data_IF_754243088022
#
_entry.id   IF_754243088022
#
_cell.length_a   1.000
_cell.length_b   1.000
_cell.length_c   1.000
_cell.angle_alpha   90.00
_cell.angle_beta   90.00
_cell.angle_gamma   90.00
#
_symmetry.space_group_name_H-M   'P 1'
#
loop_
_entity.id
_entity.type
_entity.pdbx_description
1 polymer ?
#
# COMPACT_ATOMS: atom_id res chain seq x y z
N UNK A 1 -39.84 0.44 -3.54
CA UNK A 1 -39.42 -0.17 -1.73
C UNK A 1 -38.01 -0.10 -1.99
N UNK A 2 -36.73 0.91 -2.11
CA UNK A 2 -35.53 0.18 -2.47
C UNK A 2 -34.93 -0.21 -1.11
N UNK A 3 -34.56 -1.79 -1.52
CA UNK A 3 -33.91 -2.40 -0.93
C UNK A 3 -33.03 -1.67 0.33
N UNK A 4 -33.34 -1.42 1.56
CA UNK A 4 -32.95 -0.70 2.78
C UNK A 4 -31.27 -1.21 2.49
N UNK A 5 -31.02 -1.97 2.52
CA UNK A 5 -29.48 -3.00 2.16
C UNK A 5 -28.48 -2.60 1.42
N UNK A 6 -29.05 -1.56 0.22
CA UNK A 6 -28.10 -1.63 -0.87
C UNK A 6 -26.77 -1.06 -0.31
N UNK A 7 -26.39 0.01 0.31
CA UNK A 7 -25.20 0.39 0.94
C UNK A 7 -24.45 -0.35 1.66
N UNK A 8 -24.98 -1.85 2.55
CA UNK A 8 -24.49 -2.54 2.98
C UNK A 8 -23.49 -3.97 1.85
N UNK A 9 -23.44 -3.68 0.91
CA UNK A 9 -23.23 -4.91 -0.07
C UNK A 9 -21.74 -5.34 0.40
N UNK A 10 -21.43 -6.81 0.98
CA UNK A 10 -20.56 -7.42 0.54
C UNK A 10 -20.44 -8.90 -0.20
N UNK A 11 -19.44 -9.39 -0.46
CA UNK A 11 -19.49 -10.83 -0.78
C UNK A 11 -19.13 -11.46 -0.34
N UNK A 12 -19.81 -12.51 -0.12
CA UNK A 12 -19.44 -13.72 0.37
C UNK A 12 -18.58 -14.82 -0.47
N UNK A 13 -17.61 -15.53 0.79
CA UNK A 13 -16.49 -16.01 -0.06
C UNK A 13 -16.68 -17.23 1.23
N UNK A 14 -15.85 -18.41 0.76
CA UNK A 14 -15.68 -20.10 1.97
C UNK A 14 -14.32 -19.77 2.17
N UNK A 15 -14.61 -19.58 3.33
CA UNK A 15 -12.82 -19.89 4.12
C UNK A 15 -12.19 -21.41 4.09
N UNK A 16 -11.60 -21.72 3.34
CA UNK A 16 -11.11 -23.43 3.19
C UNK A 16 -10.21 -23.73 4.38
N UNK A 17 -10.09 -24.78 4.53
CA UNK A 17 -9.95 -25.72 6.14
C UNK A 17 -8.51 -24.78 6.72
N UNK A 18 -7.75 -24.66 5.66
CA UNK A 18 -6.28 -24.18 5.68
C UNK A 18 -6.21 -22.85 6.26
N UNK A 19 -7.01 -22.14 6.20
CA UNK A 19 -6.91 -20.69 6.40
C UNK A 19 -8.29 -20.47 7.71
N UNK A 20 -8.86 -21.80 8.13
CA UNK A 20 -9.59 -21.45 9.88
C UNK A 20 -9.21 -21.20 10.77
N UNK A 21 -8.11 -21.40 10.95
CA UNK A 21 -7.65 -20.95 12.64
C UNK A 21 -6.96 -19.71 12.61
N UNK A 22 -6.12 -19.24 11.63
CA UNK A 22 -5.89 -18.18 11.28
C UNK A 22 -6.96 -17.10 10.53
N UNK A 23 -8.39 -17.21 10.68
CA UNK A 23 -9.44 -16.17 10.12
C UNK A 23 -9.92 -15.59 11.05
N UNK A 24 -10.28 -14.50 11.50
CA UNK A 24 -10.98 -13.54 11.74
C UNK A 24 -11.68 -12.43 11.36
N UNK A 25 -12.46 -11.70 12.08
CA UNK A 25 -13.23 -10.41 11.25
C UNK A 25 -11.52 -8.94 11.60
N UNK A 26 -11.58 -8.34 10.62
CA UNK A 26 -10.61 -7.55 10.71
C UNK A 26 -9.68 -7.88 9.51
N UNK A 27 -9.04 -9.00 9.71
CA UNK A 27 -8.09 -9.46 8.40
C UNK A 27 -8.49 -9.68 6.85
N UNK A 28 -6.93 -8.56 6.48
CA UNK A 28 -6.79 -8.39 5.36
C UNK A 28 -6.54 -9.87 4.55
N UNK A 29 -7.74 -10.03 3.71
CA UNK A 29 -7.82 -11.44 2.84
C UNK A 29 -7.42 -11.02 1.13
N UNK A 30 -7.43 -11.89 0.51
CA UNK A 30 -6.76 -12.26 -1.08
C UNK A 30 -8.04 -12.36 -1.04
N UNK A 31 -9.03 -12.35 -2.49
CA UNK A 31 -10.06 -13.09 -2.83
C UNK A 31 -10.02 -13.12 -4.64
N UNK A 32 -10.68 -14.14 -5.14
CA UNK A 32 -10.77 -14.13 -6.86
C UNK A 32 -11.99 -13.22 -6.81
N UNK A 33 -12.24 -12.63 -7.84
CA UNK A 33 -13.08 -11.65 -8.56
C UNK A 33 -13.02 -11.21 -9.86
N UNK A 34 -14.15 -11.79 -10.79
CA UNK A 34 -14.19 -12.11 -12.23
C UNK A 34 -12.64 -12.74 -12.82
N UNK A 35 -11.83 -12.08 -13.68
CA UNK A 35 -10.44 -12.94 -13.61
C UNK A 35 -9.36 -12.39 -13.40
N UNK A 36 -9.64 -11.51 -12.00
CA UNK A 36 -7.99 -11.19 -11.42
C UNK A 36 -8.74 -11.52 -10.00
N UNK A 37 -7.41 -11.32 -9.08
CA UNK A 37 -7.63 -11.28 -7.39
C UNK A 37 -8.07 -9.74 -7.10
N UNK A 38 -8.78 -9.75 -5.96
CA UNK A 38 -9.12 -8.77 -5.26
C UNK A 38 -8.30 -8.79 -3.94
N UNK A 39 -8.39 -7.42 -3.43
CA UNK A 39 -7.96 -7.29 -1.71
C UNK A 39 -9.87 -7.31 -0.93
N UNK A 40 -9.59 -7.80 0.05
CA UNK A 40 -11.14 -7.63 0.40
C UNK A 40 -10.47 -7.88 2.55
N UNK A 41 -11.60 -7.15 2.96
CA UNK A 41 -11.37 -7.19 4.74
C UNK A 41 -12.53 -8.52 4.89
N UNK A 42 -12.15 -9.82 5.90
CA UNK A 42 -13.37 -10.21 6.67
C UNK A 42 -13.99 -9.27 7.36
N UNK A 43 -15.73 -9.16 7.03
CA UNK A 43 -16.31 -8.42 7.85
C UNK A 43 -17.55 -8.91 8.67
N UNK A 44 -17.66 -10.50 8.28
CA UNK A 44 -18.27 -11.28 9.69
C UNK A 44 -17.94 -12.68 9.13
N UNK A 45 -18.14 -13.56 10.32
CA UNK A 45 -18.07 -15.20 9.99
C UNK A 45 -19.28 -15.79 9.98
N UNK A 46 -19.60 -16.90 9.14
CA UNK A 46 -21.05 -16.97 9.53
C UNK A 46 -20.46 -19.12 9.00
N UNK A 47 -21.51 -19.83 9.91
CA UNK A 47 -21.07 -21.30 10.01
C UNK A 47 -21.65 -21.93 8.73
N UNK A 48 -22.54 -20.93 7.63
CA UNK A 48 -23.26 -20.97 6.90
C UNK A 48 -23.69 -20.01 5.65
N UNK A 49 -23.48 -20.49 4.68
CA UNK A 49 -24.10 -19.78 3.93
C UNK A 49 -25.22 -19.35 3.32
N UNK A 50 -25.23 -17.71 2.81
CA UNK A 50 -26.56 -17.05 3.24
C UNK A 50 -27.78 -18.08 2.15
N UNK A 51 -28.69 -18.10 2.70
CA UNK A 51 -29.58 -19.27 1.77
C UNK A 51 -30.54 -19.09 -0.01
N UNK A 52 -29.63 -17.43 -0.04
CA UNK A 52 -29.96 -17.17 -1.67
C UNK A 52 -29.06 -17.40 -2.48
N UNK A 53 -28.14 -17.67 -1.65
CA UNK A 53 -26.76 -17.93 -2.50
C UNK A 53 -25.83 -19.62 -2.94
N UNK A 54 -26.20 -19.86 -3.78
CA UNK A 54 -25.91 -21.21 -4.70
C UNK A 54 -24.63 -21.39 -3.72
N UNK A 55 -24.31 -22.72 -3.40
CA UNK A 55 -22.94 -23.14 -3.04
C UNK A 55 -21.86 -23.47 -3.82
N UNK A 56 -22.14 -23.47 -5.56
CA UNK A 56 -21.04 -23.86 -6.25
C UNK A 56 -20.96 -22.28 -6.66
N UNK A 57 -21.83 -21.13 -6.35
CA UNK A 57 -21.58 -20.05 -6.77
C UNK A 57 -20.02 -19.25 -5.64
N UNK A 58 -19.87 -20.10 -4.77
CA UNK A 58 -18.95 -19.66 -3.71
C UNK A 58 -17.42 -19.91 -3.65
N UNK A 59 -16.72 -18.74 -4.10
CA UNK A 59 -15.66 -19.20 -4.35
C UNK A 59 -14.58 -19.44 -2.84
N UNK A 60 -13.66 -19.70 -2.81
CA UNK A 60 -12.72 -20.13 -1.46
C UNK A 60 -11.97 -18.66 -1.57
N UNK A 61 -11.76 -17.79 -0.24
CA UNK A 61 -10.87 -17.69 -0.09
C UNK A 61 -9.27 -18.00 -0.44
N UNK A 62 -8.56 -16.93 -1.22
CA UNK A 62 -7.15 -17.70 -1.73
C UNK A 62 -5.88 -17.68 -0.59
N UNK A 63 -6.25 -16.25 0.26
CA UNK A 63 -4.85 -16.43 0.99
C UNK A 63 -5.17 -15.12 2.48
N UNK A 64 -5.28 -15.06 3.42
CA UNK A 64 -4.81 -14.31 4.60
C UNK A 64 -3.49 -13.32 4.42
N UNK A 65 -3.14 -11.99 4.08
CA UNK A 65 -2.39 -11.55 3.72
C UNK A 65 -1.32 -10.61 4.89
N UNK A 66 -2.05 -10.57 5.98
CA UNK A 66 -1.48 -10.32 7.20
C UNK A 66 -1.85 -11.02 8.40
N UNK A 67 -0.88 -11.77 9.42
CA UNK A 67 -1.70 -12.74 10.01
C UNK A 67 -2.24 -12.22 11.40
N UNK A 68 -2.01 -10.70 11.73
CA UNK A 68 -2.81 -9.88 12.47
C UNK A 68 -4.08 -9.06 11.55
N UNK A 69 -5.38 -8.75 12.27
CA UNK A 69 -6.27 -8.01 11.88
C UNK A 69 -5.68 -6.47 11.47
N UNK A 70 -6.03 -5.77 10.48
CA UNK A 70 -5.49 -4.63 9.84
C UNK A 70 -6.36 -3.51 10.30
N UNK A 71 -7.72 -3.93 10.66
CA UNK A 71 -8.72 -3.51 11.29
C UNK A 71 -9.80 -4.12 12.79
N UNK A 72 -9.74 -2.90 13.50
CA UNK A 72 -10.55 -3.79 15.16
C UNK A 72 -12.25 -4.06 13.89
N UNK A 73 -12.96 -4.67 15.51
CA UNK A 73 -14.24 -5.22 15.36
C UNK A 73 -15.28 -3.83 15.59
N UNK A 74 -14.74 -2.86 16.39
CA UNK A 74 -14.98 -1.59 16.53
C UNK A 74 -14.73 -0.57 15.75
N UNK A 75 -13.83 -0.51 15.15
CA UNK A 75 -13.95 0.37 13.76
C UNK A 75 -14.62 -0.34 12.07
N UNK A 76 -15.12 -1.61 12.41
CA UNK A 76 -15.90 -2.13 11.43
C UNK A 76 -17.41 -1.78 11.83
N UNK A 77 -17.62 -2.28 13.23
CA UNK A 77 -19.09 -1.20 13.43
C UNK A 77 -19.49 0.22 13.12
N UNK A 78 -18.38 0.90 13.21
CA UNK A 78 -18.18 2.07 13.25
C UNK A 78 -18.47 2.82 11.42
N UNK A 79 -17.60 2.07 11.21
CA UNK A 79 -17.92 1.54 9.03
C UNK A 79 -19.38 1.71 9.25
N UNK A 80 -20.15 0.20 9.97
CA UNK A 80 -21.15 0.38 9.51
C UNK A 80 -22.53 1.21 9.70
N UNK A 81 -21.98 1.50 10.48
CA UNK A 81 -22.93 2.85 10.84
C UNK A 81 -22.65 4.38 10.23
N UNK A 82 -21.36 4.62 9.76
CA UNK A 82 -20.82 5.54 8.66
C UNK A 82 -22.03 5.50 7.41
N UNK A 83 -21.98 3.74 7.05
CA UNK A 83 -22.57 3.53 5.77
C UNK A 83 -24.30 3.75 5.62
N UNK A 84 -24.43 3.24 6.83
CA UNK A 84 -26.03 3.15 7.19
C UNK A 84 -26.30 4.66 7.32
N UNK A 85 -25.79 5.55 8.23
CA UNK A 85 -26.12 7.07 8.29
C UNK A 85 -26.10 7.79 7.37
N UNK A 86 -24.97 7.45 6.72
CA UNK A 86 -24.80 8.02 5.44
C UNK A 86 -25.14 7.84 4.12
N UNK A 87 -25.79 6.70 3.97
CA UNK A 87 -26.42 6.26 3.07
C UNK A 87 -25.15 5.86 1.97
N UNK A 88 -23.66 6.13 2.05
CA UNK A 88 -22.35 5.66 1.59
C UNK A 88 -22.14 4.29 1.35
N UNK A 89 -21.75 3.50 0.30
CA UNK A 89 -20.87 2.37 0.30
C UNK A 89 -20.29 1.89 1.36
N UNK A 90 -20.49 0.81 2.29
CA UNK A 90 -19.52 0.38 3.07
C UNK A 90 -18.24 -0.16 2.67
N UNK A 91 -17.87 -0.31 1.86
CA UNK A 91 -16.48 -0.41 1.02
C UNK A 91 -15.88 1.15 1.74
N UNK A 92 -16.15 1.90 0.96
CA UNK A 92 -15.89 3.66 1.54
C UNK A 92 -15.65 4.03 2.83
N UNK A 93 -16.57 3.72 3.59
CA UNK A 93 -16.39 3.71 5.29
C UNK A 93 -15.03 2.92 5.59
N UNK A 94 -15.11 1.69 5.51
CA UNK A 94 -14.02 1.25 5.16
C UNK A 94 -13.00 1.33 5.12
N UNK A 95 -12.76 2.05 3.91
CA UNK A 95 -11.07 2.74 4.02
C UNK A 95 -10.71 3.79 4.69
N UNK A 96 -11.61 4.48 5.54
CA UNK A 96 -10.99 5.77 6.69
C UNK A 96 -10.53 4.44 7.83
N UNK A 97 -11.26 3.58 8.07
CA UNK A 97 -10.41 2.44 9.00
C UNK A 97 -9.14 1.75 8.98
N UNK A 98 -8.96 1.91 7.74
CA UNK A 98 -7.90 1.24 7.42
C UNK A 98 -5.82 1.73 7.73
N UNK A 99 -5.31 1.48 8.37
CA UNK A 99 -3.79 1.97 8.77
C UNK A 99 -3.73 2.84 7.60
N UNK A 100 -2.94 3.93 7.78
CA UNK A 100 -2.27 4.25 6.64
C UNK A 100 -1.13 4.05 5.54
N UNK A 101 -1.26 3.94 4.22
CA UNK A 101 -0.07 3.51 3.74
C UNK A 101 -0.52 1.94 3.18
N UNK A 102 -1.30 1.53 3.77
CA UNK A 102 -2.42 -0.09 3.09
C UNK A 102 -2.24 -0.36 1.82
N UNK A 103 -2.94 0.72 1.09
CA UNK A 103 -2.77 0.30 -1.01
C UNK A 103 -1.43 0.52 -0.56
N UNK A 104 -0.10 1.45 -0.31
CA UNK A 104 0.87 1.32 -0.48
C UNK A 104 1.97 0.11 -0.30
N UNK A 105 1.30 -0.90 0.53
CA UNK A 105 1.85 -2.15 1.28
C UNK A 105 1.35 -3.25 0.41
N UNK A 106 0.17 -2.68 -1.11
CA UNK A 106 -0.20 -3.86 -1.91
C UNK A 106 1.12 -3.97 -2.80
N UNK A 107 1.74 -4.66 -3.48
CA UNK A 107 2.54 -5.24 -4.78
C UNK A 107 1.80 -6.19 -5.33
N UNK A 108 0.97 -5.59 -7.02
CA UNK A 108 0.60 -6.77 -7.94
C UNK A 108 2.06 -7.36 -8.41
N UNK A 109 1.93 -8.93 -8.26
CA UNK A 109 2.75 -9.86 -8.68
C UNK A 109 2.19 -10.39 -9.62
N UNK A 110 2.92 -10.63 -11.10
CA UNK A 110 2.08 -11.44 -11.92
C UNK A 110 3.35 -12.56 -11.44
N UNK A 111 2.50 -13.77 -11.87
CA UNK A 111 2.87 -15.08 -11.99
C UNK A 111 2.82 -16.01 -13.72
N UNK A 112 3.26 -16.62 -13.95
CA UNK A 112 3.27 -17.71 -15.20
C UNK A 112 1.75 -18.61 -14.65
N UNK A 113 0.60 -18.35 -15.40
CA UNK A 113 -0.55 -19.32 -15.77
C UNK A 113 -0.22 -20.43 -16.35
N UNK A 114 0.04 -21.33 -15.87
CA UNK A 114 0.02 -22.87 -16.91
C UNK A 114 -0.55 -22.82 -18.08
N UNK A 115 -1.03 -21.92 -18.57
CA UNK A 115 -1.94 -22.20 -20.22
C UNK A 115 -0.97 -22.56 -21.35
N UNK A 116 -1.51 -22.89 -22.56
CA UNK A 116 -0.48 -23.09 -23.59
C UNK A 116 -0.15 -22.06 -24.09
N UNK A 117 1.11 -21.63 -24.33
CA UNK A 117 1.12 -20.59 -25.13
C UNK A 117 0.80 -20.40 -26.63
N UNK A 118 -0.08 -20.16 -27.12
CA UNK A 118 -0.41 -19.78 -28.49
C UNK A 118 0.48 -19.21 -29.22
N UNK A 119 0.74 -19.48 -30.61
CA UNK A 119 1.45 -18.67 -31.61
C UNK A 119 0.43 -17.47 -31.97
N UNK A 120 1.57 -16.48 -32.20
CA UNK A 120 1.22 -15.03 -32.35
C UNK A 120 1.19 -14.06 -31.13
N UNK A 121 2.43 -14.30 -30.33
CA UNK A 121 2.65 -13.31 -29.20
C UNK A 121 3.12 -11.73 -29.43
N UNK A 122 2.59 -11.18 -29.19
CA UNK A 122 3.29 -9.41 -29.91
C UNK A 122 4.91 -9.73 -28.92
N UNK A 123 5.50 -8.72 -29.31
CA UNK A 123 7.38 -8.81 -28.86
C UNK A 123 7.24 -8.36 -27.57
N UNK A 124 6.36 -7.72 -26.61
CA UNK A 124 6.33 -7.49 -25.12
C UNK A 124 5.25 -8.70 -25.28
N UNK A 125 4.21 -9.27 -25.06
CA UNK A 125 3.63 -10.73 -24.55
C UNK A 125 5.00 -11.43 -24.82
N UNK A 126 5.60 -11.79 -25.44
CA UNK A 126 7.15 -12.42 -25.47
C UNK A 126 8.12 -12.40 -24.51
N UNK A 127 8.40 -10.99 -24.59
CA UNK A 127 9.37 -10.73 -23.56
C UNK A 127 8.94 -11.05 -22.18
N UNK A 128 7.71 -10.53 -21.40
CA UNK A 128 6.67 -10.97 -20.48
C UNK A 128 6.78 -11.94 -19.78
N UNK A 129 6.46 -13.07 -20.75
CA UNK A 129 6.58 -14.20 -20.41
C UNK A 129 8.09 -15.05 -20.16
N UNK A 130 8.86 -14.77 -21.23
CA UNK A 130 10.38 -14.91 -20.79
C UNK A 130 11.19 -14.42 -19.83
N UNK A 131 10.40 -12.84 -19.19
CA UNK A 131 11.04 -12.85 -18.06
C UNK A 131 10.62 -13.03 -16.68
N UNK A 132 9.32 -13.89 -17.05
CA UNK A 132 8.42 -14.51 -16.06
C UNK A 132 9.34 -15.60 -15.68
N UNK A 133 9.55 -16.52 -17.04
CA UNK A 133 10.48 -17.75 -17.07
C UNK A 133 11.31 -18.10 -16.01
N UNK A 134 12.10 -16.93 -16.56
CA UNK A 134 13.63 -16.55 -15.88
C UNK A 134 13.69 -15.81 -14.48
N UNK A 135 12.71 -16.30 -14.05
CA UNK A 135 12.41 -15.35 -12.75
C UNK A 135 11.87 -16.28 -11.43
N UNK A 136 11.98 -17.74 -11.81
CA UNK A 136 11.27 -18.94 -10.82
C UNK A 136 9.65 -18.63 -11.15
N UNK A 137 8.88 -17.98 -11.92
CA UNK A 137 7.60 -17.97 -12.68
C UNK A 137 6.78 -16.68 -11.99
N UNK A 138 7.11 -15.99 -10.87
CA UNK A 138 6.44 -15.01 -10.50
C UNK A 138 7.73 -13.48 -10.39
N UNK A 139 6.90 -12.40 -10.55
CA UNK A 139 7.88 -10.91 -10.28
C UNK A 139 6.78 -9.73 -10.21
N UNK A 140 6.98 -9.06 -9.30
CA UNK A 140 6.17 -8.13 -9.07
C UNK A 140 6.29 -7.31 -10.75
N UNK A 141 4.85 -6.71 -11.08
CA UNK A 141 4.53 -5.95 -11.98
C UNK A 141 5.15 -4.86 -12.34
N UNK A 142 5.85 -3.92 -11.52
CA UNK A 142 6.75 -2.99 -11.20
C UNK A 142 7.93 -3.10 -12.46
N UNK A 143 8.15 -3.88 -11.83
CA UNK A 143 9.39 -4.96 -12.32
C UNK A 143 9.21 -5.02 -13.64
N UNK A 144 8.30 -6.10 -14.08
CA UNK A 144 7.99 -6.25 -14.97
C UNK A 144 7.63 -5.18 -16.51
N UNK A 145 6.96 -4.38 -16.02
CA UNK A 145 6.70 -3.04 -16.43
C UNK A 145 7.89 -2.20 -17.20
N UNK A 146 8.83 -2.46 -16.14
CA UNK A 146 10.50 -1.88 -16.64
C UNK A 146 11.27 -3.01 -17.33
N UNK A 147 10.77 -3.79 -17.72
CA UNK A 147 11.25 -4.84 -19.05
C UNK A 147 10.75 -4.75 -20.16
N UNK A 148 9.67 -4.36 -20.48
CA UNK A 148 9.15 -3.98 -21.36
C UNK A 148 8.77 -2.60 -21.97
N UNK A 149 9.44 -2.59 -23.27
CA UNK A 149 9.75 -1.26 -24.27
C UNK A 149 8.53 -0.96 -24.79
N UNK A 150 7.77 -1.32 -25.39
CA UNK A 150 6.39 -1.08 -26.45
C UNK A 150 5.70 0.27 -25.69
N UNK A 151 4.71 0.84 -26.21
CA UNK A 151 3.68 2.20 -25.53
C UNK A 151 2.70 1.31 -24.93
N UNK A 152 2.12 0.22 -25.19
CA UNK A 152 1.08 -0.86 -25.09
C UNK A 152 1.25 -1.80 -24.10
N UNK A 153 2.03 -1.52 -22.89
CA UNK A 153 2.74 -2.58 -21.98
C UNK A 153 1.57 -2.86 -21.23
N UNK A 154 0.78 -2.33 -20.84
CA UNK A 154 -0.35 -2.32 -19.89
C UNK A 154 -1.36 -3.32 -20.72
N UNK A 155 -1.41 -3.11 -21.64
CA UNK A 155 -2.10 -3.90 -22.71
C UNK A 155 -1.91 -5.41 -22.60
N UNK A 156 -0.41 -5.46 -23.16
CA UNK A 156 0.22 -7.01 -23.20
C UNK A 156 0.23 -7.59 -21.81
N UNK A 157 -0.08 -7.40 -21.07
CA UNK A 157 -0.02 -7.90 -19.67
C UNK A 157 -1.97 -8.39 -19.69
N UNK A 158 -2.68 -7.10 -19.91
CA UNK A 158 -4.43 -7.68 -19.91
C UNK A 158 -4.18 -8.90 -20.99
N UNK A 159 -3.93 -8.59 -22.26
CA UNK A 159 -4.10 -9.93 -22.92
C UNK A 159 -3.51 -11.06 -23.04
N UNK A 160 -2.36 -11.32 -21.91
CA UNK A 160 -1.65 -12.35 -21.41
C UNK A 160 -2.64 -13.21 -20.03
N UNK A 161 -3.24 -12.00 -19.24
CA UNK A 161 -4.04 -12.48 -18.49
C UNK A 161 -5.70 -13.12 -18.86
N UNK A 162 -5.85 -12.33 -20.04
CA UNK A 162 -7.55 -12.52 -20.57
C UNK A 162 -7.22 -14.71 -21.26
N UNK A 163 -6.10 -14.47 -21.37
CA UNK A 163 -5.81 -15.56 -22.45
C UNK A 163 -5.41 -16.55 -21.69
N UNK A 164 -5.40 -16.22 -20.19
CA UNK A 164 -5.07 -17.39 -18.66
C UNK A 164 -3.39 -17.82 -18.93
N UNK A 165 -2.82 -16.74 -19.69
CA UNK A 165 -0.88 -17.29 -19.45
C UNK A 165 -0.44 -16.67 -18.41
N UNK A 166 -1.06 -15.62 -17.89
CA UNK A 166 -0.40 -15.10 -16.83
C UNK A 166 -1.38 -14.81 -15.33
N UNK A 167 -1.71 -14.66 -13.93
CA UNK A 167 -2.20 -14.78 -12.98
C UNK A 167 -1.83 -13.57 -12.10
N UNK A 168 -2.55 -12.37 -11.76
CA UNK A 168 -2.14 -11.79 -11.24
C UNK A 168 -2.91 -11.77 -9.79
N UNK A 169 -2.26 -11.28 -8.79
CA UNK A 169 -2.27 -11.24 -7.60
C UNK A 169 -1.76 -10.36 -6.57
N UNK A 170 -2.23 -10.06 -5.28
CA UNK A 170 -1.28 -8.73 -4.22
C UNK A 170 -0.95 -9.75 -3.77
N UNK A 171 0.58 -9.17 -3.75
CA UNK A 171 1.96 -9.31 -2.38
C UNK A 171 1.82 -8.40 -1.42
N UNK A 172 1.62 -8.58 -0.13
CA UNK A 172 1.91 -7.99 0.86
C UNK A 172 3.21 -7.79 0.97
N UNK A 173 3.74 -6.65 1.26
CA UNK A 173 5.12 -6.06 1.15
C UNK A 173 4.93 -5.58 2.75
N UNK A 174 5.54 -5.96 3.67
CA UNK A 174 5.74 -5.23 5.22
C UNK A 174 6.43 -4.49 4.78
N UNK A 175 5.98 -3.11 5.14
CA UNK A 175 6.88 -1.92 5.44
C UNK A 175 8.50 -2.51 6.14
N UNK A 176 9.49 -2.44 5.47
CA UNK A 176 10.67 -2.30 6.02
C UNK A 176 10.59 -0.78 6.84
N UNK A 177 10.34 -1.00 7.77
CA UNK A 177 10.81 -0.03 9.26
C UNK A 177 12.31 0.61 8.57
N UNK A 178 12.27 2.05 8.42
CA UNK A 178 13.32 2.87 8.35
C UNK A 178 13.15 3.54 9.72
N UNK A 179 14.34 4.05 9.98
CA UNK A 179 14.42 5.10 11.30
C UNK A 179 13.94 6.10 10.76
N UNK A 180 13.22 7.34 11.41
CA UNK A 180 13.17 8.25 11.44
C UNK A 180 14.67 9.36 11.37
N UNK A 181 14.38 9.50 9.74
CA UNK A 181 15.68 10.29 9.58
C UNK A 181 15.15 11.95 9.97
N UNK A 182 16.23 12.68 11.07
CA UNK A 182 16.20 13.69 11.13
C UNK A 182 17.12 14.40 10.63
N UNK A 183 17.08 15.91 9.91
CA UNK A 183 17.82 16.71 9.90
C UNK A 183 18.70 17.34 10.90
N UNK A 184 19.73 17.19 10.66
CA UNK A 184 21.05 18.22 11.74
C UNK A 184 21.56 19.39 10.78
N UNK A 185 21.83 20.53 11.29
CA UNK A 185 22.58 21.57 10.88
C UNK A 185 23.49 21.66 11.71
N UNK A 186 24.19 22.13 11.13
CA UNK A 186 25.89 22.13 11.31
C UNK A 186 27.07 23.47 10.53
N UNK A 187 27.18 24.55 10.96
CA UNK A 187 27.96 25.48 10.52
C UNK A 187 29.44 24.98 9.84
N UNK A 188 29.36 25.11 8.93
CA UNK A 188 30.66 24.60 8.08
C UNK A 188 32.03 25.63 7.73
N UNK A 189 31.69 26.60 8.76
CA UNK A 189 33.12 28.08 8.86
C UNK A 189 33.07 27.84 9.88
N UNK A 190 34.82 27.73 10.10
CA UNK A 190 35.49 28.07 10.73
C UNK A 190 35.82 28.80 11.39
N UNK A 191 36.41 28.80 12.91
CA UNK A 191 36.49 29.86 14.38
C UNK A 191 36.93 31.41 13.67
N UNK A 192 37.98 31.08 12.93
CA UNK A 192 38.68 32.60 12.21
C UNK A 192 37.13 33.05 11.58
N UNK A 193 36.97 32.55 10.62
CA UNK A 193 35.88 32.87 9.71
C UNK A 193 34.79 33.63 10.31
N UNK A 194 34.05 32.57 11.56
CA UNK A 194 33.07 32.88 11.97
C UNK A 194 33.25 34.42 13.15
N UNK A 195 34.58 34.52 13.85
CA UNK A 195 35.17 35.77 14.63
C UNK A 195 35.14 36.42 13.87
N UNK A 196 35.45 37.03 12.59
CA UNK A 196 35.69 38.02 11.47
C UNK A 196 34.19 38.15 11.03
N UNK A 197 32.85 37.59 10.90
CA UNK A 197 31.95 37.43 10.15
C UNK A 197 31.05 37.62 11.63
N UNK A 198 31.12 37.21 12.56
CA UNK A 198 30.32 37.70 14.06
C UNK A 198 29.80 38.98 13.96
N UNK A 199 30.84 40.08 14.11
CA UNK A 199 30.33 41.89 13.98
C UNK A 199 29.45 42.70 13.51
N UNK A 200 29.95 41.54 11.67
CA UNK A 200 29.10 42.01 10.52
C UNK A 200 27.32 41.38 10.89
N UNK A 201 27.06 40.25 11.27
CA UNK A 201 26.07 39.89 11.28
C UNK A 201 25.23 40.39 12.03
N UNK A 202 24.69 42.00 10.81
CA UNK A 202 23.96 42.90 11.51
C UNK A 202 22.42 43.35 10.28
N UNK A 203 21.74 43.84 10.93
CA UNK A 203 20.44 43.56 10.67
C UNK A 203 19.35 42.55 11.44
N UNK A 204 18.78 42.41 12.09
CA UNK A 204 17.96 41.41 12.27
C UNK A 204 16.84 41.00 11.56
N UNK A 205 17.22 39.35 11.98
CA UNK A 205 16.85 38.67 10.68
C UNK A 205 16.68 36.90 10.68
N UNK A 206 16.03 36.83 10.71
CA UNK A 206 16.06 35.02 11.19
C UNK A 206 16.84 33.92 10.67
N UNK A 207 17.75 34.82 9.50
CA UNK A 207 19.11 33.98 9.11
C UNK A 207 20.22 34.40 9.68
N UNK A 208 20.23 35.89 10.21
CA UNK A 208 21.33 36.27 11.30
C UNK A 208 20.97 35.52 12.68
N UNK A 209 19.72 35.32 13.03
CA UNK A 209 19.66 34.71 14.58
C UNK A 209 20.17 32.84 14.12
N UNK A 210 19.49 32.38 13.36
CA UNK A 210 20.23 31.39 12.88
C UNK A 210 22.36 30.95 12.65
N UNK A 211 22.19 31.44 11.96
CA UNK A 211 23.58 31.74 11.81
C UNK A 211 24.45 31.79 13.72
N UNK A 212 23.76 32.94 14.31
CA UNK A 212 24.51 32.92 15.72
C UNK A 212 24.31 32.57 16.93
N UNK A 213 22.64 31.54 16.35
CA UNK A 213 22.88 30.39 17.37
C UNK A 213 23.50 29.20 17.18
N UNK A 214 23.90 28.56 15.99
CA UNK A 214 24.75 28.18 15.31
C UNK A 214 26.23 28.02 15.77
N UNK A 215 26.87 29.51 15.73
CA UNK A 215 27.63 29.97 16.15
C UNK A 215 28.53 29.67 17.43
N UNK A 216 27.13 29.53 18.22
CA UNK A 216 27.22 29.08 20.04
C UNK A 216 26.93 28.27 19.93
N UNK A 217 26.76 26.97 18.93
CA UNK A 217 26.84 25.50 19.57
C UNK A 217 27.63 24.15 18.45
N UNK A 218 29.24 24.99 18.48
CA UNK A 218 29.64 24.41 17.90
C UNK A 218 30.02 23.14 17.91
N UNK A 219 30.16 22.35 19.34
CA UNK A 219 30.20 21.17 19.92
C UNK A 219 29.18 20.06 19.70
N UNK A 220 27.53 20.82 19.54
CA UNK A 220 26.84 19.40 19.17
C UNK A 220 26.23 20.08 17.91
N UNK A 221 25.89 19.43 16.89
CA UNK A 221 25.13 20.15 16.43
C UNK A 221 23.66 19.98 16.28
N UNK A 222 22.42 20.75 16.28
CA UNK A 222 21.33 21.15 16.73
C UNK A 222 20.20 20.44 15.16
N UNK A 223 19.16 19.47 15.47
CA UNK A 223 17.98 19.55 14.38
C UNK A 223 18.01 21.15 13.83
N UNK A 224 17.19 20.62 12.66
CA UNK A 224 16.60 21.86 12.17
C UNK A 224 15.29 22.45 12.88
N UNK A 225 14.60 21.25 13.23
CA UNK A 225 13.79 21.85 14.28
C UNK A 225 13.85 22.50 15.64
N UNK A 226 15.05 21.92 16.26
CA UNK A 226 15.46 22.45 17.69
C UNK A 226 16.29 24.19 17.04
N UNK A 227 16.77 23.99 16.02
CA UNK A 227 17.00 26.09 15.58
C UNK A 227 16.01 26.68 15.03
N UNK A 228 14.95 26.14 13.88
CA UNK A 228 14.01 26.39 13.79
C UNK A 228 13.06 27.53 14.84
N UNK A 229 12.73 26.85 15.89
CA UNK A 229 12.15 26.70 17.25
C UNK A 229 13.03 27.85 17.82
N UNK A 230 14.51 27.92 18.46
CA UNK A 230 15.29 28.70 19.10
C UNK A 230 14.89 29.88 18.37
N UNK A 231 14.86 30.03 16.96
CA UNK A 231 14.96 31.37 16.40
C UNK A 231 13.97 31.57 16.09
N UNK A 232 12.86 31.07 16.04
CA UNK A 232 10.97 31.07 15.95
C UNK A 232 10.76 31.36 14.33
N UNK A 233 11.41 30.50 13.50
CA UNK A 233 10.96 30.40 12.04
C UNK A 233 10.49 29.16 11.76
N UNK A 234 9.98 28.91 10.56
CA UNK A 234 9.33 27.22 9.88
C UNK A 234 9.83 27.33 9.29
N UNK A 235 10.33 25.73 8.94
CA UNK A 235 11.13 24.95 7.81
C UNK A 235 10.83 25.37 6.19
#
# INVERSE_FOLDING_TARGET
MRDETSHRIAYTYRLPERLRELAGEGHLVQVPLGASTALGVIVALSDSPPPNLPHDAIRDVAEILDPLPVVTSTQIDLARWIADEYLEPLRQAMRLMLPPGMEARTSIVVSEAGGAIPGGLTEDEGTALGALQSHSGSMPLSTLMGRLRGDDREEAIHSLADRGLVETRFAFVPPKPAPPRVQYVRLLADDATIDSALPRLGHPSKQADALLALAHQLHAPPTLGELCEQVGCTE
#
